data_IF_082724035856
#
_entry.id   IF_082724035856
#
_cell.length_a   1.000
_cell.length_b   1.000
_cell.length_c   1.000
_cell.angle_alpha   90.00
_cell.angle_beta   90.00
_cell.angle_gamma   90.00
#
_symmetry.space_group_name_H-M   'P 1'
#
loop_
_entity.id
_entity.type
_entity.pdbx_description
1 polymer ?
#
# COMPACT_ATOMS: atom_id res chain seq x y z
N UNK A 1 6.38 -8.50 -5.10
CA UNK A 1 6.90 -7.76 -4.25
C UNK A 1 6.94 -6.21 -4.86
N UNK A 2 7.00 -5.58 -5.87
CA UNK A 2 7.77 -4.10 -6.49
C UNK A 2 5.86 -3.18 -6.22
N UNK A 3 4.84 -3.91 -6.66
CA UNK A 3 3.59 -3.11 -6.53
C UNK A 3 3.50 -2.98 -5.51
N UNK A 4 3.63 -3.44 -4.25
CA UNK A 4 3.01 -3.75 -2.70
C UNK A 4 4.24 -2.45 -2.20
N UNK A 5 5.45 -2.40 -3.01
CA UNK A 5 6.67 -1.58 -2.51
C UNK A 5 6.25 -0.32 -2.78
N UNK A 6 5.23 -0.24 -4.21
CA UNK A 6 5.17 0.61 -4.75
C UNK A 6 4.11 2.07 -3.71
N UNK A 7 2.96 1.05 -3.32
CA UNK A 7 2.18 1.14 -2.43
C UNK A 7 2.62 2.00 -1.42
N UNK A 8 3.35 1.36 -0.69
CA UNK A 8 4.08 1.44 0.22
C UNK A 8 5.26 3.29 0.41
N UNK A 9 4.97 3.24 -1.11
CA UNK A 9 6.36 4.91 -0.91
C UNK A 9 5.06 5.54 -1.28
N UNK A 10 3.88 5.35 -1.94
CA UNK A 10 3.10 6.32 -2.31
C UNK A 10 2.07 6.59 -0.82
N UNK A 11 1.99 5.66 0.19
CA UNK A 11 1.23 6.04 1.48
C UNK A 11 2.27 6.96 2.26
N UNK A 12 3.90 6.45 2.40
CA UNK A 12 4.86 7.22 2.81
C UNK A 12 4.80 8.91 2.22
N UNK A 13 5.09 9.14 1.31
CA UNK A 13 5.76 9.95 0.31
C UNK A 13 4.79 10.54 -0.40
N UNK A 14 3.53 11.28 0.66
CA UNK A 14 1.97 11.41 0.34
C UNK A 14 2.06 12.68 -1.22
N UNK A 15 1.15 12.51 -2.18
CA UNK A 15 0.40 13.38 -2.49
C UNK A 15 -1.19 13.55 -2.89
N UNK A 16 -1.66 14.22 -3.05
CA UNK A 16 -3.19 13.70 -3.58
C UNK A 16 -3.59 14.29 -4.33
N UNK A 17 -4.20 13.36 -5.68
CA UNK A 17 -4.87 14.06 -6.48
C UNK A 17 -6.01 15.26 -6.30
N UNK A 18 -6.52 15.64 -5.61
CA UNK A 18 -7.38 16.64 -5.49
C UNK A 18 -6.66 18.27 -5.52
N UNK A 19 -5.29 18.01 -5.07
CA UNK A 19 -4.50 19.23 -4.30
C UNK A 19 -3.26 19.15 -5.40
N UNK A 20 -3.21 18.35 -6.60
CA UNK A 20 -2.12 17.99 -7.59
C UNK A 20 -2.42 19.13 -8.96
N UNK A 21 -3.86 19.79 -8.55
CA UNK A 21 -4.17 20.99 -9.39
C UNK A 21 -4.26 21.00 -11.01
N UNK A 22 -5.26 21.06 -11.25
CA UNK A 22 -5.54 21.59 -13.05
C UNK A 22 -5.24 20.52 -13.86
N UNK A 23 -5.55 20.36 -15.12
CA UNK A 23 -5.60 19.73 -16.47
C UNK A 23 -4.53 19.00 -16.15
N UNK A 24 -3.67 18.99 -15.74
CA UNK A 24 -2.38 17.92 -15.34
C UNK A 24 -2.14 17.15 -14.34
N UNK A 25 -3.46 16.99 -13.26
CA UNK A 25 -3.28 16.38 -12.18
C UNK A 25 -2.82 14.78 -12.33
N UNK A 26 -3.85 14.30 -13.16
CA UNK A 26 -3.88 12.76 -13.17
C UNK A 26 -2.47 12.18 -13.95
N UNK A 27 -1.74 13.11 -14.43
CA UNK A 27 -0.56 12.78 -15.49
C UNK A 27 0.27 12.74 -14.53
N UNK A 28 0.53 14.21 -13.55
CA UNK A 28 1.42 14.20 -12.20
C UNK A 28 1.35 12.71 -11.36
N UNK A 29 0.15 12.60 -10.84
CA UNK A 29 0.17 11.69 -10.06
C UNK A 29 0.86 10.10 -10.95
N UNK A 30 0.38 9.98 -11.87
CA UNK A 30 1.13 8.49 -12.07
C UNK A 30 2.33 9.03 -12.87
N UNK A 31 2.82 10.15 -13.27
CA UNK A 31 4.74 10.25 -13.05
C UNK A 31 5.16 10.23 -11.80
N UNK A 32 4.73 10.42 -10.84
CA UNK A 32 5.24 9.95 -9.87
C UNK A 32 4.98 8.84 -9.13
N UNK A 33 4.04 8.08 -9.53
CA UNK A 33 4.00 7.10 -9.03
C UNK A 33 4.51 5.77 -9.87
N UNK A 34 4.82 6.12 -10.87
CA UNK A 34 6.17 5.26 -12.14
C UNK A 34 7.35 5.84 -11.26
N UNK A 35 7.79 7.02 -11.38
CA UNK A 35 9.10 7.06 -10.23
C UNK A 35 9.07 6.43 -9.16
N UNK A 36 8.34 6.19 -8.60
CA UNK A 36 8.23 5.38 -7.02
C UNK A 36 8.38 3.70 -7.35
N UNK A 37 7.93 3.65 -8.46
CA UNK A 37 7.73 1.96 -9.10
C UNK A 37 9.18 1.78 -9.38
N UNK A 38 9.29 2.38 -10.03
CA UNK A 38 11.13 2.14 -10.97
C UNK A 38 12.50 2.62 -9.31
N UNK A 39 11.83 3.58 -8.91
CA UNK A 39 12.85 3.44 -7.64
C UNK A 39 12.87 2.81 -6.59
N UNK A 40 11.60 1.61 -6.47
CA UNK A 40 11.43 1.38 -5.31
C UNK A 40 11.95 0.51 -4.32
N UNK A 41 13.26 0.15 -4.93
CA UNK A 41 14.51 -0.72 -3.86
C UNK A 41 15.72 0.67 -3.99
N UNK A 42 15.39 1.70 -4.45
CA UNK A 42 16.46 2.60 -4.51
C UNK A 42 17.59 2.80 -3.36
N UNK A 43 18.58 3.75 -3.19
CA UNK A 43 18.89 4.43 -1.58
C UNK A 43 17.76 5.78 -1.68
N UNK A 44 17.63 5.55 0.16
CA UNK A 44 16.83 6.91 -0.15
C UNK A 44 17.52 8.14 -0.23
N UNK A 45 18.29 8.23 -0.29
CA UNK A 45 18.33 9.61 -0.91
C UNK A 45 18.55 10.32 -2.31
N UNK A 46 18.49 9.47 -3.11
CA UNK A 46 17.68 9.03 -4.79
C UNK A 46 16.63 8.86 -4.78
N UNK A 47 15.28 8.85 -3.98
CA UNK A 47 13.70 8.78 -3.60
C UNK A 47 13.40 9.98 -3.23
N UNK A 48 14.27 10.42 -2.33
CA UNK A 48 13.95 11.76 -1.91
C UNK A 48 14.09 12.61 -2.78
N UNK A 49 15.53 12.47 -3.54
CA UNK A 49 15.62 14.02 -4.81
C UNK A 49 15.08 13.56 -5.44
N UNK A 50 14.48 12.85 -5.93
CA UNK A 50 13.36 12.55 -6.96
C UNK A 50 12.05 13.29 -6.84
N UNK A 51 11.60 12.75 -5.62
CA UNK A 51 10.44 13.23 -4.62
C UNK A 51 10.36 14.92 -4.72
N UNK A 52 11.30 15.37 -4.49
CA UNK A 52 11.41 17.16 -3.78
C UNK A 52 11.45 17.94 -4.76
N UNK A 53 12.00 16.97 -6.29
CA UNK A 53 12.36 17.65 -7.60
C UNK A 53 10.54 17.17 -8.44
N UNK A 54 9.52 16.27 -7.71
CA UNK A 54 8.58 15.82 -8.23
C UNK A 54 7.69 16.89 -8.64
N UNK A 55 7.08 16.66 -9.83
CA UNK A 55 5.90 17.94 -10.26
C UNK A 55 4.53 17.66 -9.36
N UNK A 56 4.05 16.44 -8.76
CA UNK A 56 3.29 16.36 -8.31
C UNK A 56 3.04 16.90 -6.64
N UNK A 57 4.38 16.71 -5.92
CA UNK A 57 5.07 17.05 -4.85
C UNK A 57 4.86 18.77 -4.60
N UNK A 58 5.89 19.32 -5.67
CA UNK A 58 6.35 20.36 -5.99
C UNK A 58 5.07 21.37 -5.75
N UNK A 59 3.64 20.87 -6.30
CA UNK A 59 2.05 21.23 -6.25
C UNK A 59 1.96 21.50 -5.24
N UNK A 60 1.74 19.90 -4.64
CA UNK A 60 0.98 19.39 -3.17
C UNK A 60 1.42 20.13 -2.19
N UNK A 61 2.92 20.27 -1.88
CA UNK A 61 3.15 20.92 -1.08
C UNK A 61 3.70 22.23 -1.34
N UNK A 62 2.94 23.23 -1.89
CA UNK A 62 3.80 24.55 -2.23
C UNK A 62 4.94 24.76 -2.67
N UNK A 63 5.65 23.96 -3.23
CA UNK A 63 7.38 24.27 -3.20
C UNK A 63 7.80 25.34 -4.21
N UNK A 64 6.70 25.42 -4.91
CA UNK A 64 6.28 25.79 -6.39
C UNK A 64 6.01 27.52 -6.28
N UNK A 65 5.69 27.68 -4.98
CA UNK A 65 5.32 29.47 -3.84
C UNK A 65 6.92 29.63 -3.19
N UNK A 66 7.38 28.50 -2.98
CA UNK A 66 8.92 29.09 -2.41
C UNK A 66 9.97 29.92 -3.45
N UNK A 67 10.38 30.98 -2.71
CA UNK A 67 10.88 31.73 -3.45
C UNK A 67 12.45 32.26 -2.47
N UNK A 68 13.15 32.61 -3.35
CA UNK A 68 14.53 32.87 -2.71
C UNK A 68 14.42 33.91 -1.12
N UNK A 69 13.54 34.93 -1.30
CA UNK A 69 13.11 35.87 -0.32
C UNK A 69 11.93 35.80 0.40
N UNK A 70 11.06 34.46 -0.11
CA UNK A 70 9.89 34.14 0.89
C UNK A 70 9.78 32.56 0.91
N UNK A 71 11.16 32.11 1.23
CA UNK A 71 10.73 30.30 1.28
C UNK A 71 9.35 30.13 2.24
N UNK A 72 9.00 28.71 1.68
CA UNK A 72 7.34 28.28 1.93
C UNK A 72 7.90 26.93 3.07
N UNK A 73 7.83 26.91 4.08
CA UNK A 73 8.18 26.01 5.17
C UNK A 73 7.22 24.44 5.08
N UNK A 74 6.18 24.46 4.04
CA UNK A 74 5.53 23.48 4.18
C UNK A 74 6.04 22.04 3.80
N UNK A 75 6.90 22.07 2.45
CA UNK A 75 7.83 20.84 2.01
C UNK A 75 8.59 20.42 3.17
N UNK A 76 9.48 21.45 3.09
CA UNK A 76 10.79 21.48 4.58
C UNK A 76 10.19 20.57 5.92
N UNK A 77 9.01 21.55 6.58
CA UNK A 77 8.72 20.85 7.34
C UNK A 77 7.82 19.23 7.02
N UNK A 78 7.44 18.83 6.47
CA UNK A 78 6.50 17.66 6.24
C UNK A 78 7.92 16.78 5.74
N UNK A 79 8.69 17.17 4.91
CA UNK A 79 9.87 16.10 4.74
C UNK A 79 10.66 15.70 5.87
N UNK A 80 10.98 16.25 6.89
CA UNK A 80 11.78 16.16 8.44
C UNK A 80 10.25 15.74 9.16
N UNK A 81 9.24 15.82 8.95
CA UNK A 81 7.93 15.29 10.34
C UNK A 81 7.90 13.95 9.77
N UNK A 82 7.18 13.87 8.55
CA UNK A 82 5.91 13.02 8.29
C UNK A 82 7.38 12.14 6.81
N UNK A 83 8.51 12.54 6.52
CA UNK A 83 8.77 11.64 5.45
C UNK A 83 10.20 10.95 6.13
N UNK A 84 10.94 11.90 6.97
CA UNK A 84 12.64 11.54 7.03
C UNK A 84 12.51 11.02 8.76
N UNK A 85 12.50 11.80 10.07
CA UNK A 85 13.00 12.40 11.20
C UNK A 85 11.96 11.93 12.15
N UNK A 86 10.75 12.21 11.80
CA UNK A 86 9.46 12.08 12.86
C UNK A 86 9.77 13.22 14.19
N UNK A 87 8.57 13.71 14.26
CA UNK A 87 8.81 14.49 15.90
C UNK A 87 9.99 14.97 16.64
N UNK A 88 10.11 15.86 17.11
CA UNK A 88 11.16 15.68 18.32
C UNK A 88 12.27 15.96 18.04
N UNK A 89 12.66 15.96 16.49
CA UNK A 89 14.09 15.51 15.82
C UNK A 89 14.53 16.81 15.37
N UNK A 90 13.72 18.07 14.94
CA UNK A 90 14.09 19.24 14.55
C UNK A 90 13.39 20.23 15.14
N UNK A 91 13.60 21.79 15.26
CA UNK A 91 13.31 22.84 15.80
C UNK A 91 12.68 23.60 14.72
N UNK A 92 11.72 24.79 14.86
CA UNK A 92 11.65 25.70 13.92
C UNK A 92 12.17 26.34 13.27
N UNK A 93 13.40 26.50 13.57
CA UNK A 93 14.19 27.47 13.24
C UNK A 93 15.28 26.32 11.69
N UNK A 94 15.07 24.97 11.72
CA UNK A 94 15.62 23.79 10.71
C UNK A 94 14.78 24.10 9.94
N UNK A 95 13.46 24.04 10.21
CA UNK A 95 11.96 24.74 9.04
C UNK A 95 12.08 25.42 8.00
N UNK A 96 12.68 26.71 9.31
CA UNK A 96 12.93 27.84 8.20
C UNK A 96 14.31 27.90 7.42
N UNK A 97 15.55 27.32 7.91
CA UNK A 97 16.54 27.02 7.12
C UNK A 97 16.72 26.10 6.15
N UNK A 98 15.72 24.76 6.26
CA UNK A 98 16.18 24.08 5.26
C UNK A 98 14.57 24.24 4.16
N UNK A 99 13.59 24.89 4.63
CA UNK A 99 13.12 25.81 3.49
C UNK A 99 13.71 26.73 2.88
N UNK A 100 14.60 27.80 3.45
CA UNK A 100 15.72 27.95 2.63
C UNK A 100 16.23 27.70 1.54
N UNK A 101 16.38 26.18 1.86
CA UNK A 101 17.89 25.84 1.17
C UNK A 101 17.24 24.70 -0.13
N UNK A 102 15.69 24.89 0.34
CA UNK A 102 14.59 24.19 -1.04
C UNK A 102 14.35 25.03 -2.26
N UNK A 103 14.63 26.74 -1.99
CA UNK A 103 14.17 27.20 -3.02
C UNK A 103 14.63 27.15 -4.03
N UNK A 104 14.60 27.01 -5.70
CA UNK A 104 14.79 27.11 -7.03
C UNK A 104 13.79 26.67 -7.44
N UNK A 105 13.45 25.98 -7.27
CA UNK A 105 12.92 24.62 -8.42
C UNK A 105 11.16 25.53 -8.50
N UNK A 106 11.03 25.31 -10.23
CA UNK A 106 9.65 25.73 -11.17
C UNK A 106 9.72 24.63 -11.78
N UNK A 107 8.18 24.63 -11.99
CA UNK A 107 7.55 23.92 -12.80
C UNK A 107 7.09 24.73 -14.69
N UNK A 108 7.38 23.79 -15.27
CA UNK A 108 7.29 24.17 -16.75
C UNK A 108 6.37 22.88 -17.10
N UNK A 109 5.05 23.03 -17.50
CA UNK A 109 4.26 21.68 -17.37
C UNK A 109 3.91 20.57 -16.70
N UNK A 110 4.65 19.46 -17.41
CA UNK A 110 4.31 18.16 -16.50
C UNK A 110 6.24 17.82 -16.60
N UNK A 111 7.16 18.98 -16.10
CA UNK A 111 7.94 18.89 -16.15
C UNK A 111 9.06 19.86 -14.82
N UNK A 112 9.72 19.65 -14.00
CA UNK A 112 10.63 20.71 -13.17
C UNK A 112 12.01 20.69 -13.54
N UNK A 113 12.25 22.35 -13.65
CA UNK A 113 13.75 22.62 -13.71
C UNK A 113 14.02 23.45 -12.33
N UNK A 114 15.10 23.29 -12.07
CA UNK A 114 16.04 24.11 -10.35
C UNK A 114 16.69 25.09 -11.43
N UNK A 115 16.21 26.27 -11.02
CA UNK A 115 16.89 27.21 -11.66
C UNK A 115 17.83 28.48 -9.85
N UNK A 116 19.00 28.07 -10.38
CA UNK A 116 19.84 28.62 -9.42
C UNK A 116 20.03 30.22 -8.74
N UNK A 117 19.36 31.04 -9.98
CA UNK A 117 19.17 32.51 -9.52
C UNK A 117 17.85 32.79 -8.30
N UNK A 118 17.24 31.64 -8.60
CA UNK A 118 15.79 31.67 -7.63
C UNK A 118 16.34 30.77 -6.42
N UNK A 119 17.59 30.38 -6.21
CA UNK A 119 17.99 30.21 -4.87
C UNK A 119 18.33 30.70 -3.84
N UNK A 120 18.10 30.84 -2.55
CA UNK A 120 18.32 30.98 -1.29
C UNK A 120 19.90 30.72 -1.23
N UNK A 121 20.71 31.98 -1.33
CA UNK A 121 22.25 31.80 -1.60
C UNK A 121 22.75 32.36 -0.31
N UNK A 122 22.20 32.58 0.40
CA UNK A 122 23.01 32.88 1.85
C UNK A 122 23.18 31.88 2.42
N UNK A 123 24.09 32.02 3.65
CA UNK A 123 24.59 31.25 4.57
C UNK A 123 23.45 30.27 5.95
N UNK A 124 23.04 29.31 5.56
CA UNK A 124 21.49 28.66 6.97
C UNK A 124 22.86 27.79 7.43
N UNK A 125 21.83 27.39 8.84
CA UNK A 125 22.28 26.19 9.57
C UNK A 125 20.96 25.36 9.91
N UNK A 126 21.56 24.11 9.44
CA UNK A 126 20.20 23.78 9.33
C UNK A 126 20.68 22.11 9.74
N UNK A 127 20.16 21.47 11.10
CA UNK A 127 20.41 20.26 12.07
C UNK A 127 22.31 20.10 12.27
N UNK A 128 22.32 21.00 12.44
CA UNK A 128 23.88 21.11 13.05
C UNK A 128 24.72 21.50 12.27
N UNK A 129 24.58 21.84 10.54
CA UNK A 129 25.34 22.22 9.38
C UNK A 129 25.02 23.10 9.13
N UNK A 130 26.32 24.24 8.32
CA UNK A 130 26.64 25.66 8.38
C UNK A 130 27.06 25.86 6.68
N UNK A 131 26.52 26.16 6.29
CA UNK A 131 26.77 26.74 5.01
C UNK A 131 26.15 27.37 3.92
N UNK A 132 26.15 27.64 2.61
CA UNK A 132 25.37 27.63 1.59
C UNK A 132 24.59 26.65 1.19
N UNK A 133 23.65 25.96 1.99
CA UNK A 133 22.99 24.52 1.61
C UNK A 133 22.12 25.22 0.73
N UNK A 134 22.19 23.83 -0.28
CA UNK A 134 20.72 23.47 -1.05
C UNK A 134 20.15 22.42 -0.86
N UNK A 135 19.31 22.17 -2.05
CA UNK A 135 18.40 20.58 -1.67
C UNK A 135 19.07 19.52 -1.77
N UNK A 136 20.31 19.75 -2.27
CA UNK A 136 21.25 18.31 -2.35
C UNK A 136 21.79 17.93 -0.73
N UNK A 137 22.51 19.28 -0.34
CA UNK A 137 22.44 19.12 1.18
C UNK A 137 21.59 18.83 2.03
N UNK A 138 20.50 19.55 1.77
CA UNK A 138 19.26 18.98 2.90
C UNK A 138 18.88 17.76 2.80
N UNK A 139 18.54 17.10 1.59
CA UNK A 139 18.52 15.64 1.48
C UNK A 139 19.81 14.75 2.12
N UNK A 140 20.77 15.13 2.15
CA UNK A 140 22.02 14.35 2.52
C UNK A 140 22.20 14.56 3.87
N UNK A 141 21.79 15.17 4.45
CA UNK A 141 21.77 15.77 5.92
C UNK A 141 20.72 14.94 6.84
N UNK A 142 19.57 14.87 5.93
CA UNK A 142 18.53 14.60 6.50
C UNK A 142 18.90 12.46 6.42
N UNK A 143 19.27 12.29 5.44
CA UNK A 143 19.46 10.59 5.11
C UNK A 143 20.09 10.31 6.41
N UNK A 144 21.61 11.05 6.52
CA UNK A 144 22.37 11.11 7.14
C UNK A 144 22.01 10.71 9.02
N UNK A 145 21.03 11.38 9.05
CA UNK A 145 20.80 12.31 10.24
C UNK A 145 20.06 10.68 11.34
N UNK A 146 20.69 10.61 12.55
CA UNK A 146 20.52 9.26 13.27
C UNK A 146 18.91 8.88 13.45
N UNK A 147 17.85 9.99 13.73
CA UNK A 147 16.41 9.34 13.62
C UNK A 147 16.27 8.73 12.46
N UNK A 148 16.64 9.15 11.16
CA UNK A 148 16.28 8.67 9.98
C UNK A 148 15.99 7.17 9.42
N UNK A 149 17.07 6.52 9.86
CA UNK A 149 16.90 4.71 9.79
C UNK A 149 15.82 4.47 10.84
N UNK A 150 15.60 5.20 11.96
CA UNK A 150 14.48 4.10 12.60
C UNK A 150 13.65 4.65 12.08
N UNK A 151 12.98 5.77 11.64
CA UNK A 151 12.03 6.12 10.99
C UNK A 151 11.75 5.78 10.33
N UNK A 152 12.33 5.18 8.64
CA UNK A 152 11.94 4.56 7.77
C UNK A 152 11.29 3.04 7.95
N UNK A 153 12.87 2.53 8.78
CA UNK A 153 12.49 1.60 9.35
C UNK A 153 11.58 0.73 10.03
N UNK A 154 10.56 1.60 11.24
CA UNK A 154 9.53 1.13 11.79
C UNK A 154 8.24 1.59 10.79
N UNK A 155 8.14 2.09 9.74
CA UNK A 155 7.02 2.56 8.84
C UNK A 155 7.22 0.91 7.99
N UNK A 156 8.66 0.39 7.24
CA UNK A 156 8.62 -0.47 6.41
C UNK A 156 8.24 -1.43 7.72
N UNK A 157 8.61 -1.94 8.87
CA UNK A 157 8.38 -3.00 9.20
C UNK A 157 7.39 -3.35 10.26
N UNK A 158 6.15 -1.89 9.93
CA UNK A 158 5.20 -1.76 10.60
C UNK A 158 4.34 -2.38 9.15
N UNK A 159 4.46 -1.57 8.01
CA UNK A 159 4.05 -2.14 6.96
C UNK A 159 3.70 -3.06 6.57
N UNK A 160 4.88 -3.98 6.61
CA UNK A 160 4.98 -5.62 6.26
C UNK A 160 4.81 -6.76 7.01
N UNK A 161 4.96 -6.34 8.63
CA UNK A 161 5.14 -7.63 9.19
C UNK A 161 4.29 -7.31 10.81
N UNK A 162 4.29 -6.36 11.39
CA UNK A 162 2.75 -6.01 12.70
C UNK A 162 3.32 -4.47 13.27
N UNK A 163 2.44 -4.36 13.90
CA UNK A 163 2.29 -2.99 14.47
C UNK A 163 3.12 -2.83 16.20
N UNK A 164 3.44 -1.85 16.69
CA UNK A 164 4.51 -1.61 16.96
C UNK A 164 5.66 -2.39 17.40
N UNK A 165 6.63 -2.56 16.80
CA UNK A 165 7.42 -2.70 16.37
C UNK A 165 9.09 -2.55 17.52
N UNK A 166 9.52 -3.26 18.51
CA UNK A 166 10.09 -3.25 19.83
C UNK A 166 11.64 -2.56 18.85
N UNK A 167 12.72 -1.75 19.77
CA UNK A 167 13.79 -1.41 19.19
C UNK A 167 14.72 -2.48 18.63
N UNK A 168 14.69 -4.05 19.41
CA UNK A 168 15.26 -4.88 19.08
C UNK A 168 15.40 -5.63 17.45
N UNK A 169 13.93 -5.50 17.32
CA UNK A 169 12.93 -6.35 15.92
C UNK A 169 13.41 -4.64 14.40
N UNK A 170 13.83 -3.71 15.11
CA UNK A 170 14.21 -2.33 14.14
C UNK A 170 15.71 -2.52 13.75
N UNK A 171 16.64 -2.60 15.17
CA UNK A 171 18.24 -2.43 14.80
C UNK A 171 18.79 -3.28 13.68
N UNK A 172 18.50 -4.27 13.35
CA UNK A 172 18.97 -5.35 12.12
C UNK A 172 18.05 -4.45 11.03
N UNK A 173 17.47 -4.03 10.60
CA UNK A 173 17.17 -3.13 9.71
C UNK A 173 18.21 -1.79 9.53
N UNK A 174 17.95 -1.19 10.88
CA UNK A 174 18.55 0.14 11.37
C UNK A 174 20.25 0.37 10.75
N UNK A 175 20.99 -0.64 11.12
CA UNK A 175 22.14 -1.41 10.85
C UNK A 175 22.43 -1.63 9.41
N UNK A 176 21.56 -2.33 8.52
CA UNK A 176 21.43 -2.49 7.51
C UNK A 176 21.26 -1.34 6.49
N UNK A 177 20.41 -0.09 6.62
CA UNK A 177 20.48 0.96 5.98
C UNK A 177 21.49 1.88 6.15
N UNK A 178 22.19 1.70 7.66
CA UNK A 178 23.40 2.51 7.84
C UNK A 178 24.46 2.17 7.08
N UNK A 179 24.40 0.52 6.70
CA UNK A 179 26.16 -0.11 6.35
C UNK A 179 25.43 0.20 4.64
N UNK A 180 24.94 -0.32 4.37
CA UNK A 180 24.55 -0.02 3.06
C UNK A 180 24.22 1.02 2.44
N UNK A 181 24.85 2.24 3.16
CA UNK A 181 24.74 3.45 2.34
C UNK A 181 22.83 3.76 1.61
N UNK A 182 22.15 3.69 2.80
CA UNK A 182 20.94 3.73 2.48
C UNK A 182 19.73 3.38 1.75
N UNK A 183 20.64 2.10 1.09
CA UNK A 183 20.15 1.10 0.17
C UNK A 183 18.21 0.39 0.76
N UNK A 184 17.66 0.45 0.31
CA UNK A 184 15.91 0.29 0.41
C UNK A 184 15.90 -1.15 0.41
N UNK A 185 16.34 -1.55 -1.31
CA UNK A 185 16.54 -3.05 -1.20
C UNK A 185 17.52 -3.91 -0.42
N UNK A 186 18.37 -3.58 0.02
CA UNK A 186 18.93 -4.37 1.13
C UNK A 186 18.27 -4.30 2.42
N UNK A 187 18.20 -3.21 3.01
CA UNK A 187 17.18 -3.03 4.11
C UNK A 187 15.79 -3.91 4.56
N UNK A 188 15.41 -4.14 2.78
CA UNK A 188 13.65 -4.98 2.62
C UNK A 188 14.55 -6.19 2.78
N UNK A 189 15.71 -6.69 2.18
CA UNK A 189 16.00 -7.98 2.29
C UNK A 189 16.18 -8.91 3.00
N UNK A 190 17.11 -7.83 4.10
CA UNK A 190 17.13 -7.58 5.51
C UNK A 190 15.42 -8.04 6.53
N UNK A 191 14.78 -7.70 6.06
CA UNK A 191 13.23 -7.33 6.48
C UNK A 191 13.04 -8.86 6.32
N UNK A 192 12.76 -9.03 5.29
CA UNK A 192 12.04 -10.42 4.99
C UNK A 192 13.02 -11.90 5.51
N UNK A 193 13.96 -11.61 5.23
CA UNK A 193 14.82 -12.72 6.20
C UNK A 193 14.73 -12.65 7.16
N UNK A 194 14.50 -11.86 8.08
CA UNK A 194 14.11 -11.79 9.43
C UNK A 194 13.43 -13.29 9.91
N UNK A 195 13.75 -13.34 11.36
CA UNK A 195 13.35 -14.24 12.11
C UNK A 195 11.33 -13.93 12.50
N UNK A 196 11.61 -12.33 12.59
CA UNK A 196 10.38 -11.73 12.61
C UNK A 196 9.31 -11.75 12.03
N UNK A 197 9.83 -11.54 10.30
CA UNK A 197 8.73 -11.72 9.50
C UNK A 197 8.35 -13.83 9.29
N UNK A 198 8.82 -14.65 9.90
CA UNK A 198 8.22 -15.67 9.95
C UNK A 198 7.68 -16.43 11.48
N UNK A 199 7.68 -15.17 12.10
CA UNK A 199 7.25 -15.18 13.54
C UNK A 199 5.89 -15.72 13.77
N UNK A 200 5.35 -16.30 14.87
CA UNK A 200 4.24 -16.53 15.48
C UNK A 200 3.44 -15.25 15.09
N UNK A 201 3.91 -14.57 16.01
CA UNK A 201 3.56 -12.75 16.28
C UNK A 201 3.32 -12.42 14.95
N UNK A 202 3.84 -11.99 14.27
CA UNK A 202 3.92 -11.94 12.48
C UNK A 202 2.71 -12.23 11.82
N UNK A 203 2.36 -13.45 11.79
CA UNK A 203 1.04 -14.46 11.83
C UNK A 203 -0.14 -13.69 11.76
N UNK A 204 -0.91 -13.26 10.92
CA UNK A 204 -2.27 -12.93 10.57
C UNK A 204 -2.26 -11.82 11.65
N UNK A 205 -1.20 -10.94 11.88
CA UNK A 205 -1.59 -9.90 12.66
C UNK A 205 -2.11 -8.66 12.51
N UNK A 206 -2.00 -8.58 10.60
CA UNK A 206 -2.29 -7.32 10.25
C UNK A 206 -3.88 -7.53 9.26
N UNK A 207 -4.99 -6.76 9.47
CA UNK A 207 -5.73 -6.55 8.61
C UNK A 207 -5.36 -6.38 7.09
N UNK A 208 -5.72 -6.80 6.50
CA UNK A 208 -5.29 -6.32 4.78
C UNK A 208 -5.90 -4.96 4.57
N UNK A 209 -5.23 -3.96 4.18
CA UNK A 209 -5.77 -3.20 3.50
C UNK A 209 -6.79 -3.06 2.26
N UNK A 210 -7.54 -2.27 2.21
CA UNK A 210 -8.78 -2.21 0.90
C UNK A 210 -7.57 -2.43 -0.14
N UNK A 211 -7.31 -2.17 -0.44
CA UNK A 211 -5.98 -2.82 -1.66
C UNK A 211 -5.55 -4.27 -2.07
N UNK A 212 -5.34 -4.58 -0.63
CA UNK A 212 -4.94 -6.18 -0.68
C UNK A 212 -5.45 -6.74 -0.44
N UNK A 213 -6.82 -6.80 -0.04
CA UNK A 213 -8.08 -7.33 0.16
C UNK A 213 -8.64 -7.71 -1.23
N UNK A 214 -8.94 -6.65 -2.16
CA UNK A 214 -9.54 -6.26 -3.00
C UNK A 214 -8.74 -6.58 -4.18
N UNK A 215 -7.47 -6.38 -4.35
CA UNK A 215 -6.57 -7.19 -5.52
C UNK A 215 -6.14 -8.75 -5.22
N UNK A 216 -5.88 -8.67 -3.73
CA UNK A 216 -5.92 -10.10 -3.63
C UNK A 216 -7.02 -10.67 -3.59
N UNK A 217 -8.16 -10.66 -3.83
CA UNK A 217 -9.43 -11.74 -3.67
C UNK A 217 -9.40 -11.65 -5.40
N UNK A 218 -9.25 -10.46 -6.56
CA UNK A 218 -9.12 -10.40 -7.62
C UNK A 218 -7.86 -11.48 -8.35
N UNK A 219 -6.89 -11.43 -7.96
CA UNK A 219 -5.92 -12.14 -8.62
C UNK A 219 -6.14 -13.72 -7.69
N UNK A 220 -6.54 -13.70 -6.80
CA UNK A 220 -6.86 -15.18 -6.16
C UNK A 220 -7.30 -16.47 -6.93
N UNK A 221 -8.77 -15.53 -7.77
CA UNK A 221 -9.58 -16.19 -8.51
C UNK A 221 -9.08 -15.72 -10.01
N UNK A 222 -7.88 -15.49 -10.69
CA UNK A 222 -7.50 -15.25 -11.75
C UNK A 222 -8.16 -14.65 -12.36
N UNK A 223 -8.96 -13.48 -12.10
CA UNK A 223 -10.21 -13.21 -12.74
C UNK A 223 -9.33 -11.90 -13.82
N UNK A 224 -9.57 -12.21 -15.26
CA UNK A 224 -8.94 -11.17 -16.27
C UNK A 224 -10.02 -10.40 -16.92
N UNK A 225 -9.21 -8.88 -16.37
CA UNK A 225 -9.92 -7.92 -16.77
C UNK A 225 -8.83 -6.73 -16.79
N UNK A 226 -9.41 -5.54 -16.52
CA UNK A 226 -8.63 -3.79 -17.10
C UNK A 226 -8.76 -3.43 -15.36
N UNK A 227 -9.65 -4.34 -14.37
CA UNK A 227 -9.77 -3.49 -13.43
C UNK A 227 -10.41 -2.31 -13.06
N UNK A 228 -10.91 -1.68 -13.91
CA UNK A 228 -11.32 -0.24 -14.04
C UNK A 228 -12.38 -0.07 -12.75
N UNK A 229 -13.22 -0.88 -12.02
CA UNK A 229 -14.06 -1.04 -10.89
C UNK A 229 -13.61 -0.97 -9.61
N UNK A 230 -12.36 -1.51 -9.63
CA UNK A 230 -11.60 -1.53 -8.11
C UNK A 230 -11.38 -0.43 -7.53
N UNK A 231 -10.80 0.74 -8.20
CA UNK A 231 -10.56 2.29 -7.38
C UNK A 231 -11.91 2.55 -6.89
N UNK A 232 -13.13 2.31 -7.13
CA UNK A 232 -14.09 3.02 -6.61
C UNK A 232 -14.57 1.72 -5.27
N UNK A 233 -14.09 0.54 -5.47
CA UNK A 233 -14.23 -0.02 -3.79
C UNK A 233 -13.58 -0.40 -2.82
N UNK A 234 -12.13 -0.04 -3.30
CA UNK A 234 -11.20 0.15 -2.84
C UNK A 234 -11.82 1.98 -1.35
N UNK A 235 -11.88 2.73 -2.36
CA UNK A 235 -12.69 4.15 -2.02
C UNK A 235 -13.79 3.82 -0.66
N UNK A 236 -14.62 2.73 -0.92
CA UNK A 236 -16.31 2.48 -0.45
C UNK A 236 -15.56 1.85 1.12
N UNK A 237 -14.43 1.27 0.47
CA UNK A 237 -13.34 0.64 2.28
C UNK A 237 -12.53 1.44 2.77
N UNK A 238 -12.38 2.72 2.40
CA UNK A 238 -11.94 4.09 3.00
C UNK A 238 -10.46 3.95 2.50
N UNK A 239 -9.85 3.22 1.33
CA UNK A 239 -8.65 3.79 0.41
C UNK A 239 -9.10 4.50 -0.71
N UNK A 240 -9.04 5.39 -1.35
CA UNK A 240 -9.05 6.23 -2.07
C UNK A 240 -7.25 6.39 -3.07
N UNK A 241 -7.50 5.83 -3.69
CA UNK A 241 -5.90 5.64 -4.57
C UNK A 241 -5.53 6.85 -5.07
N UNK A 242 -4.62 6.84 -5.14
CA UNK A 242 -3.68 8.31 -5.55
C UNK A 242 -4.47 9.52 -4.47
N UNK A 243 -5.14 9.93 -3.95
CA UNK A 243 -5.76 10.40 -3.21
C UNK A 243 -5.89 9.98 -1.93
N UNK A 244 -4.05 10.64 -1.27
CA UNK A 244 -4.63 9.83 0.63
C UNK A 244 -5.23 11.15 0.99
N UNK A 245 -6.15 11.18 2.32
CA UNK A 245 -6.52 12.02 2.93
C UNK A 245 -5.84 13.19 3.87
N UNK A 246 -4.60 13.29 3.61
CA UNK A 246 -3.71 14.17 4.09
C UNK A 246 -2.17 13.59 4.19
N UNK A 247 -1.58 14.74 3.69
CA UNK A 247 0.03 14.25 3.81
C UNK A 247 0.69 13.18 4.81
N UNK A 248 0.41 12.82 5.61
CA UNK A 248 0.22 11.91 6.51
C UNK A 248 -0.02 10.33 6.28
N UNK A 249 -0.69 10.32 4.43
CA UNK A 249 -1.27 8.97 4.32
C UNK A 249 -2.31 8.87 4.69
N UNK A 250 -2.64 7.01 4.10
CA UNK A 250 -3.85 6.81 4.39
C UNK A 250 -3.46 6.15 6.36
N UNK A 251 -4.61 6.43 7.17
CA UNK A 251 -4.64 6.38 8.80
C UNK A 251 -4.63 4.29 8.99
N UNK A 252 -4.53 4.15 8.27
CA UNK A 252 -5.04 2.13 8.22
C UNK A 252 -3.91 1.85 7.83
N UNK A 253 -2.79 2.60 7.19
CA UNK A 253 -1.11 1.94 7.15
C UNK A 253 -0.65 1.96 8.28
N UNK A 254 -0.84 3.15 9.24
CA UNK A 254 -0.51 3.60 10.76
C UNK A 254 -0.86 2.17 11.55
N UNK A 255 -2.15 2.10 11.47
CA UNK A 255 -2.96 1.18 12.58
C UNK A 255 -3.71 0.16 11.79
N UNK A 256 -3.81 -0.83 11.14
CA UNK A 256 -4.61 -1.56 10.44
C UNK A 256 -5.80 -1.91 10.96
N UNK A 257 -6.43 -1.66 11.88
CA UNK A 257 -7.99 -1.81 12.67
C UNK A 257 -8.28 -0.83 11.91
N UNK A 258 -7.86 0.32 11.49
CA UNK A 258 -9.12 1.48 10.87
C UNK A 258 -9.30 1.00 9.49
N UNK A 259 -8.91 -0.18 8.82
CA UNK A 259 -9.15 -0.62 7.72
C UNK A 259 -10.34 -1.49 7.82
N UNK A 260 -10.80 -1.40 9.22
CA UNK A 260 -12.15 -2.86 9.04
C UNK A 260 -12.71 -2.35 10.59
N UNK A 261 -14.21 -1.53 9.78
CA UNK A 261 -15.04 -1.40 11.23
C UNK A 261 -16.63 -1.83 10.70
N UNK A 262 -17.50 -1.96 11.15
CA UNK A 262 -19.00 -2.37 11.11
C UNK A 262 -19.31 -1.91 9.53
N UNK A 263 -19.30 -0.80 8.88
CA UNK A 263 -19.10 0.17 7.67
C UNK A 263 -18.86 -0.62 6.71
N UNK A 264 -16.92 -0.92 6.72
CA UNK A 264 -16.19 -1.10 5.77
C UNK A 264 -16.12 -2.76 5.72
N UNK A 265 -16.39 -3.43 6.36
CA UNK A 265 -17.03 -4.99 6.81
C UNK A 265 -18.47 -4.96 6.09
N UNK A 266 -18.96 -4.74 6.31
CA UNK A 266 -19.71 -4.49 4.97
C UNK A 266 -19.92 -4.64 3.31
N UNK A 267 -19.07 -3.70 3.16
CA UNK A 267 -18.56 -3.55 1.82
C UNK A 267 -17.27 -4.51 1.56
N UNK A 268 -16.90 -4.88 2.83
CA UNK A 268 -15.82 -6.16 2.03
C UNK A 268 -16.67 -7.26 1.72
N UNK A 269 -18.05 -7.69 2.36
CA UNK A 269 -18.99 -8.55 2.07
C UNK A 269 -19.64 -8.41 0.91
N UNK A 270 -20.19 -7.11 -0.10
CA UNK A 270 -20.58 -6.74 -1.06
C UNK A 270 -19.55 -6.42 -1.73
N UNK A 271 -18.55 -6.94 -1.69
CA UNK A 271 -17.74 -7.38 -3.27
C UNK A 271 -17.25 -8.27 -3.20
N UNK A 272 -17.30 -9.06 -2.25
CA UNK A 272 -17.20 -10.68 -2.54
C UNK A 272 -18.30 -11.30 -3.11
N UNK A 273 -19.81 -10.84 -3.04
CA UNK A 273 -20.44 -11.27 -3.78
C UNK A 273 -20.86 -10.57 -4.93
N UNK A 274 -20.50 -9.80 -5.52
CA UNK A 274 -20.38 -9.08 -6.45
C UNK A 274 -19.38 -9.93 -7.17
N UNK A 275 -17.93 -10.12 -6.44
CA UNK A 275 -16.72 -11.32 -7.36
C UNK A 275 -17.23 -12.24 -7.88
N UNK A 276 -18.00 -13.28 -7.05
CA UNK A 276 -18.42 -14.82 -6.85
C UNK A 276 -20.15 -14.74 -7.62
N UNK A 277 -20.61 -13.88 -7.63
CA UNK A 277 -21.98 -14.17 -8.19
C UNK A 277 -22.41 -13.21 -9.43
N UNK A 278 -22.10 -11.69 -9.30
CA UNK A 278 -22.16 -11.10 -9.82
C UNK A 278 -21.56 -10.75 -11.42
N UNK A 279 -20.43 -10.69 -10.96
CA UNK A 279 -19.28 -10.50 -11.76
C UNK A 279 -18.55 -8.83 -11.48
N UNK A 280 -17.95 -8.49 -12.34
CA UNK A 280 -17.07 -7.23 -11.39
C UNK A 280 -18.02 -6.03 -12.36
N UNK A 281 -18.19 -4.50 -11.53
CA UNK A 281 -18.13 -3.75 -11.89
C UNK A 281 -17.61 -2.66 -13.17
N UNK A 282 -17.77 -3.10 -14.25
CA UNK A 282 -16.96 -2.39 -15.55
C UNK A 282 -18.60 -1.50 -16.00
N UNK A 283 -18.66 -0.77 -16.90
CA UNK A 283 -19.53 0.21 -17.51
C UNK A 283 -19.50 0.00 -18.78
N UNK A 284 -18.39 -1.32 -19.77
CA UNK A 284 -17.83 -1.72 -20.76
C UNK A 284 -18.17 -3.05 -21.03
N UNK A 285 -18.78 -4.46 -21.08
CA UNK A 285 -18.15 -6.05 -20.73
C UNK A 285 -18.37 -6.18 -19.47
N UNK A 286 -19.10 -6.05 -18.16
CA UNK A 286 -18.70 -6.72 -17.43
C UNK A 286 -17.85 -8.15 -17.39
N UNK A 287 -16.85 -8.01 -16.61
CA UNK A 287 -16.32 -9.21 -16.59
C UNK A 287 -17.43 -10.51 -16.01
N UNK A 288 -17.36 -11.69 -16.12
CA UNK A 288 -18.33 -12.58 -15.82
C UNK A 288 -18.45 -12.90 -14.63
N UNK A 289 -18.90 -13.23 -13.42
CA UNK A 289 -18.64 -13.99 -12.55
C UNK A 289 -17.40 -15.04 -12.56
N UNK A 290 -16.71 -15.36 -11.66
CA UNK A 290 -16.06 -16.40 -11.54
C UNK A 290 -16.16 -17.82 -11.96
N UNK A 291 -15.64 -18.08 -13.15
CA UNK A 291 -16.39 -19.57 -13.57
C UNK A 291 -15.34 -20.60 -12.58
N UNK A 292 -16.28 -21.28 -11.37
CA UNK A 292 -15.95 -22.54 -10.87
C UNK A 292 -15.87 -23.40 -11.57
N UNK A 293 -16.79 -23.83 -12.67
CA UNK A 293 -16.65 -25.10 -13.19
C UNK A 293 -15.44 -24.86 -14.16
N UNK A 294 -14.74 -24.78 -14.85
CA UNK A 294 -13.64 -24.42 -15.13
C UNK A 294 -12.23 -24.68 -14.00
N UNK A 295 -12.32 -23.58 -12.89
CA UNK A 295 -11.70 -23.79 -11.60
C UNK A 295 -11.44 -25.50 -10.86
N UNK A 296 -12.60 -26.10 -10.90
CA UNK A 296 -13.04 -27.38 -10.76
C UNK A 296 -12.41 -28.21 -11.67
N UNK A 297 -12.29 -28.46 -12.93
CA UNK A 297 -12.12 -29.32 -14.02
C UNK A 297 -10.81 -29.09 -14.30
N UNK A 298 -9.89 -28.00 -13.70
CA UNK A 298 -8.60 -27.81 -14.47
C UNK A 298 -7.35 -28.45 -13.14
N UNK A 299 -8.16 -28.09 -11.58
CA UNK A 299 -7.88 -28.81 -10.44
C UNK A 299 -8.04 -29.90 -10.11
N UNK A 300 -8.78 -31.07 -10.97
CA UNK A 300 -9.19 -32.41 -10.67
C UNK A 300 -10.48 -32.09 -9.00
N UNK A 301 -11.12 -31.11 -8.97
CA UNK A 301 -11.55 -31.54 -7.53
C UNK A 301 -12.81 -32.52 -7.63
N UNK A 302 -12.64 -33.35 -7.23
CA UNK A 302 -13.66 -34.46 -6.80
C UNK A 302 -14.37 -34.48 -5.90
N UNK A 303 -14.42 -33.41 -4.87
CA UNK A 303 -15.41 -33.70 -3.42
C UNK A 303 -15.08 -32.29 -2.88
N UNK A 304 -16.47 -31.81 -2.25
CA UNK A 304 -16.05 -30.83 -0.88
C UNK A 304 -15.26 -30.84 -0.29
N UNK A 305 -15.00 -31.95 0.09
CA UNK A 305 -13.18 -31.49 0.80
C UNK A 305 -12.37 -31.44 0.58
N UNK A 306 -12.26 -32.00 -1.25
CA UNK A 306 -11.01 -31.41 -2.04
C UNK A 306 -10.99 -30.11 -2.34
N UNK A 307 -12.89 -29.54 -2.46
CA UNK A 307 -12.90 -27.94 -3.09
C UNK A 307 -12.44 -27.01 -1.69
N UNK A 308 -12.86 -26.95 -0.51
CA UNK A 308 -12.25 -26.75 0.48
C UNK A 308 -11.27 -26.50 1.10
N UNK A 309 -10.70 -27.40 0.50
CA UNK A 309 -9.47 -27.55 0.93
C UNK A 309 -7.82 -26.80 0.23
N UNK A 310 -8.26 -26.94 -1.29
CA UNK A 310 -7.48 -26.06 -2.71
C UNK A 310 -7.96 -24.79 -2.43
N UNK A 311 -9.16 -24.22 -2.04
CA UNK A 311 -9.57 -22.72 -1.84
C UNK A 311 -8.85 -22.45 -0.58
N UNK A 312 -9.04 -23.50 0.56
CA UNK A 312 -8.01 -22.74 1.90
C UNK A 312 -6.76 -23.01 1.50
N UNK A 313 -6.37 -23.43 0.85
CA UNK A 313 -4.50 -23.67 0.74
C UNK A 313 -3.93 -22.32 0.16
N UNK A 314 -4.62 -21.56 -0.72
CA UNK A 314 -3.93 -20.12 -0.82
C UNK A 314 -5.23 -18.89 -0.69
N UNK A 315 -6.49 -19.22 0.21
CA UNK A 315 -6.61 -17.88 0.55
C UNK A 315 -7.20 -18.11 2.06
N UNK A 316 -6.97 -19.23 2.49
CA UNK A 316 -6.39 -19.19 3.99
C UNK A 316 -4.87 -20.27 4.62
N UNK A 317 -4.12 -20.01 3.69
CA UNK A 317 -2.65 -20.17 3.77
C UNK A 317 -2.10 -21.81 4.20
N UNK A 318 -3.39 -22.60 3.34
CA UNK A 318 -3.54 -24.32 4.32
C UNK A 318 -3.63 -23.78 5.23
N UNK A 319 -4.22 -22.94 6.35
CA UNK A 319 -4.65 -23.45 7.63
C UNK A 319 -6.04 -22.73 8.08
N UNK A 320 -6.80 -23.66 8.31
CA UNK A 320 -7.86 -24.20 8.23
C UNK A 320 -8.31 -25.52 9.76
N UNK A 321 -8.76 -24.47 10.97
CA UNK A 321 -9.25 -25.53 11.86
C UNK A 321 -10.32 -26.34 11.43
N UNK A 322 -10.11 -27.39 12.20
CA UNK A 322 -11.08 -28.73 11.84
C UNK A 322 -12.84 -28.49 11.42
N UNK A 323 -12.87 -27.37 12.85
CA UNK A 323 -13.96 -27.65 13.29
C UNK A 323 -14.77 -26.47 12.12
N UNK A 324 -13.65 -25.12 12.15
CA UNK A 324 -14.19 -24.57 10.40
C UNK A 324 -14.53 -25.00 8.79
N UNK A 325 -13.60 -26.25 8.72
CA UNK A 325 -13.60 -27.52 7.53
C UNK A 325 -14.72 -27.66 7.74
N UNK A 326 -15.31 -28.61 8.60
CA UNK A 326 -16.21 -29.06 8.80
C UNK A 326 -17.49 -28.99 8.51
N UNK A 327 -17.89 -27.07 9.10
CA UNK A 327 -18.65 -25.95 8.89
C UNK A 327 -18.75 -25.81 7.88
N UNK A 328 -17.90 -25.51 6.59
CA UNK A 328 -17.70 -25.30 5.47
C UNK A 328 -18.16 -26.58 4.41
N UNK A 329 -17.54 -27.83 5.03
CA UNK A 329 -17.90 -28.86 4.09
C UNK A 329 -19.37 -29.00 3.93
N UNK A 330 -20.02 -28.90 5.14
CA UNK A 330 -21.86 -29.36 5.89
C UNK A 330 -22.62 -28.04 5.03
N UNK A 331 -21.82 -26.71 5.04
CA UNK A 331 -22.56 -26.23 4.29
C UNK A 331 -22.52 -25.86 2.53
N UNK A 332 -22.01 -26.82 2.06
CA UNK A 332 -21.36 -26.59 1.05
C UNK A 332 -22.47 -28.45 0.23
N UNK A 333 -22.47 -29.35 1.40
CA UNK A 333 -23.01 -30.35 0.81
C UNK A 333 -24.87 -29.95 1.46
N UNK A 334 -24.86 -28.94 1.79
CA UNK A 334 -26.38 -28.53 2.50
C UNK A 334 -27.20 -28.59 1.32
N UNK A 335 -28.59 -28.90 1.52
CA UNK A 335 -29.63 -29.19 0.11
C UNK A 335 -29.98 -27.83 0.06
N UNK A 336 -30.12 -27.56 -1.27
CA UNK A 336 -31.04 -26.13 -1.97
C UNK A 336 -32.18 -26.43 -2.32
N UNK A 337 -33.66 -26.35 -1.35
CA UNK A 337 -34.82 -26.69 -2.20
C UNK A 337 -35.18 -25.42 -2.80
N UNK A 338 -34.65 -24.86 -3.37
CA UNK A 338 -34.72 -23.81 -4.62
C UNK A 338 -34.80 -24.30 -5.63
N UNK A 339 -35.96 -24.01 -6.93
CA UNK A 339 -36.29 -24.71 -8.12
C UNK A 339 -35.54 -23.74 -9.28
N UNK A 340 -34.97 -24.78 -10.52
CA UNK A 340 -34.24 -24.21 -10.90
C UNK A 340 -32.57 -23.54 -11.33
N UNK A 341 -32.17 -24.02 -9.90
CA UNK A 341 -30.65 -23.35 -9.89
C UNK A 341 -30.12 -23.98 -10.75
N UNK A 342 -28.79 -22.89 -10.83
CA UNK A 342 -27.20 -23.54 -11.48
C UNK A 342 -26.75 -24.15 -10.77
N UNK A 343 -26.06 -25.54 -11.48
CA UNK A 343 -25.16 -26.19 -10.85
C UNK A 343 -23.96 -26.01 -11.28
N UNK A 344 -23.17 -26.85 -10.18
CA UNK A 344 -21.57 -27.13 -10.63
C UNK A 344 -21.34 -28.53 -10.24
N UNK A 345 -20.75 -29.18 -11.15
CA UNK A 345 -20.10 -30.93 -11.53
C UNK A 345 -19.30 -30.55 -11.23
N UNK A 346 -18.64 -31.71 -9.94
CA UNK A 346 -16.90 -31.97 -9.86
C UNK A 346 -16.81 -33.45 -10.78
N UNK A 347 -15.43 -33.42 -10.53
CA UNK A 347 -14.95 -34.53 -11.07
C UNK A 347 -15.41 -35.69 -11.29
N UNK A 348 -15.60 -36.20 -9.69
CA UNK A 348 -16.57 -37.38 -9.55
C UNK A 348 -17.76 -37.57 -10.36
N UNK A 349 -18.24 -36.51 -11.30
CA UNK A 349 -19.66 -36.82 -11.51
C UNK A 349 -21.25 -36.32 -11.18
N UNK A 350 -20.95 -35.64 -9.74
CA UNK A 350 -21.99 -35.49 -8.29
C UNK A 350 -22.00 -33.72 -8.51
N UNK A 351 -23.71 -33.40 -8.80
CA UNK A 351 -23.61 -32.26 -9.18
C UNK A 351 -23.98 -31.72 -7.81
N UNK A 352 -23.62 -29.80 -7.62
CA UNK A 352 -23.89 -29.40 -6.51
C UNK A 352 -24.51 -28.06 -6.70
N UNK A 353 -25.67 -27.56 -5.97
CA UNK A 353 -26.08 -26.27 -6.12
C UNK A 353 -24.80 -25.24 -6.10
N UNK A 354 -25.13 -23.91 -7.23
CA UNK A 354 -23.85 -23.24 -7.60
C UNK A 354 -24.13 -22.28 -6.64
N UNK A 355 -25.10 -21.73 -5.76
CA UNK A 355 -25.06 -20.97 -4.65
C UNK A 355 -24.45 -21.27 -3.19
N UNK A 356 -24.51 -22.61 -3.24
CA UNK A 356 -23.71 -23.01 -1.96
C UNK A 356 -22.17 -23.42 -2.33
N UNK A 357 -21.51 -23.70 -3.56
CA UNK A 357 -20.58 -23.69 -4.00
C UNK A 357 -19.53 -22.51 -3.42
N UNK A 358 -20.73 -21.04 -4.29
CA UNK A 358 -20.32 -19.87 -3.93
C UNK A 358 -20.38 -19.42 -2.66
N UNK A 359 -21.41 -19.91 -1.93
CA UNK A 359 -21.45 -19.56 -0.04
C UNK A 359 -20.52 -19.96 0.51
N UNK A 360 -19.50 -21.54 0.18
CA UNK A 360 -18.88 -22.01 0.97
C UNK A 360 -17.78 -20.59 1.00
N UNK A 361 -17.38 -20.69 -0.46
CA UNK A 361 -15.96 -19.28 -0.85
C UNK A 361 -16.17 -18.09 -0.25
N UNK A 362 -17.16 -17.64 -0.14
CA UNK A 362 -17.85 -16.15 0.54
C UNK A 362 -17.77 -16.09 1.76
N UNK A 363 -18.18 -17.66 2.36
CA UNK A 363 -18.03 -17.33 4.08
C UNK A 363 -16.21 -17.94 4.08
N UNK A 364 -15.56 -19.06 3.68
CA UNK A 364 -14.34 -18.72 3.74
C UNK A 364 -13.77 -17.51 3.65
N UNK A 365 -13.79 -16.71 2.69
CA UNK A 365 -13.07 -14.98 2.53
C UNK A 365 -13.67 -14.47 3.63
N UNK A 366 -15.11 -14.22 4.10
CA UNK A 366 -16.04 -13.88 5.39
C UNK A 366 -15.30 -14.31 6.49
N UNK A 367 -14.16 -14.84 6.80
CA UNK A 367 -13.17 -15.42 7.81
C UNK A 367 -12.57 -14.70 8.07
N UNK A 368 -12.34 -14.46 9.68
CA UNK A 368 -11.76 -13.50 10.09
C UNK A 368 -10.05 -14.07 10.04
N UNK A 369 -9.54 -15.01 9.15
CA UNK A 369 -8.99 -15.42 8.73
C UNK A 369 -8.20 -15.04 7.34
N UNK A 370 -9.41 -14.76 6.40
CA UNK A 370 -9.14 -13.96 5.30
C UNK A 370 -8.96 -12.73 5.17
N UNK A 371 -9.07 -11.84 6.47
CA UNK A 371 -9.34 -10.19 6.85
C UNK A 371 -7.82 -9.86 7.00
N UNK A 372 -7.22 -10.60 7.39
CA UNK A 372 -5.78 -10.59 8.05
C UNK A 372 -4.33 -11.11 6.96
N UNK A 373 -3.28 -10.61 7.00
CA UNK A 373 -2.11 -11.15 6.64
C UNK A 373 -1.47 -11.49 7.21
#
# INVERSE_FOLDING_TARGET
MLEKMTLFWHGVLTSSFRKVGGKNGYMRMINQNNFLRDHAFDTYDNILLGITSDPAMLFYLDLTKSRKTMPNENYARELMELFTLGLGHYTQQDVYEGAAALTGWHLRGLSSYYNPKDHNDLTKTYLGHTGNLNYKDVINILTNHPAAPWFLTRKLFTFFVYENPSTDDLKPLVDTYVQSGHNIGAVMRTLLLSPQFSSAQAYRSRVKSPVEFTVGAYRAFGVKGDGQGLPAITTLMGQTIFDPPNVAGWPGDKVSSLWLNSGTWLTRLNYLDLLLVRGTLASKGSTPPIDLQTIVNNNAIDSPDRFVDYFASFLLDGTLASDRRSLLIDYFTTRDTSRGGQQITLTNGKSYPLNRVRGTLYLMMASPEYQLN
#
